data_IF_296411735915
#
_entry.id   IF_296411735915
#
_cell.length_a   1.000
_cell.length_b   1.000
_cell.length_c   1.000
_cell.angle_alpha   90.00
_cell.angle_beta   90.00
_cell.angle_gamma   90.00
#
_symmetry.space_group_name_H-M   'P 1'
#
loop_
_entity.id
_entity.type
_entity.pdbx_description
1 polymer ?
#
# COMPACT_ATOMS: atom_id res chain seq x y z
N UNK A 1 30.92 -3.75 -7.37
CA UNK A 1 31.76 -3.58 -5.61
C UNK A 1 30.46 -2.78 -5.03
N UNK A 2 30.10 -1.66 -5.61
CA UNK A 2 29.58 -0.27 -4.81
C UNK A 2 27.81 -1.13 -4.73
N UNK A 3 27.32 -1.80 -5.29
CA UNK A 3 26.08 -2.42 -4.93
C UNK A 3 25.37 -3.22 -3.58
N UNK A 4 26.51 -3.54 -3.74
CA UNK A 4 26.32 -4.66 -2.34
C UNK A 4 26.24 -3.79 -0.80
N UNK A 5 27.35 -2.89 -0.65
CA UNK A 5 27.67 -2.25 0.30
C UNK A 5 26.16 -1.52 0.76
N UNK A 6 25.20 -0.68 -0.56
CA UNK A 6 23.97 -0.38 -0.32
C UNK A 6 22.94 -0.91 0.41
N UNK A 7 22.79 -2.65 -0.11
CA UNK A 7 22.05 -3.02 0.45
C UNK A 7 22.21 -3.90 1.82
N UNK A 8 23.13 -3.80 1.87
CA UNK A 8 23.64 -3.96 3.23
C UNK A 8 23.29 -3.26 4.17
N UNK A 9 23.41 -2.19 3.89
CA UNK A 9 23.26 -0.95 5.05
C UNK A 9 21.37 -0.24 5.02
N UNK A 10 20.78 -0.27 3.76
CA UNK A 10 19.69 -0.32 3.46
C UNK A 10 18.31 -1.55 4.24
N UNK A 11 18.54 -2.66 3.56
CA UNK A 11 17.46 -3.63 3.83
C UNK A 11 17.47 -3.61 5.71
N UNK A 12 18.66 -3.55 6.72
CA UNK A 12 17.79 -3.57 8.20
C UNK A 12 17.10 -2.12 8.49
N UNK A 13 17.65 -0.82 7.68
CA UNK A 13 16.92 0.34 8.07
C UNK A 13 15.77 0.60 7.49
N UNK A 14 15.02 -0.21 6.28
CA UNK A 14 13.55 -0.61 5.81
C UNK A 14 13.11 -1.54 6.71
N UNK A 15 14.26 -2.86 6.73
CA UNK A 15 13.23 -3.76 8.13
C UNK A 15 12.65 -2.91 9.32
N UNK A 16 13.48 -2.16 10.06
CA UNK A 16 12.78 -1.20 10.88
C UNK A 16 12.50 -0.33 10.90
N UNK A 17 11.93 0.29 9.84
CA UNK A 17 11.27 1.12 9.79
C UNK A 17 9.59 0.62 9.28
N UNK A 18 9.78 -0.63 8.62
CA UNK A 18 8.29 -1.19 8.61
C UNK A 18 7.99 -1.87 9.54
N UNK A 19 8.64 -2.55 10.23
CA UNK A 19 8.08 -2.80 11.85
C UNK A 19 7.77 -1.71 12.51
N UNK A 20 8.30 -0.93 12.61
CA UNK A 20 8.58 0.46 13.93
C UNK A 20 6.55 0.98 12.93
N UNK A 21 6.40 1.21 11.78
CA UNK A 21 5.36 1.94 11.16
C UNK A 21 4.06 1.11 11.40
N UNK A 22 4.37 -0.30 10.96
CA UNK A 22 3.59 -1.98 11.23
C UNK A 22 2.64 -1.23 12.82
N UNK A 23 3.76 -1.03 13.86
CA UNK A 23 3.14 -0.82 15.13
C UNK A 23 2.26 -0.06 15.39
N UNK A 24 3.07 1.15 14.74
CA UNK A 24 1.97 2.45 14.87
C UNK A 24 0.95 2.55 14.29
N UNK A 25 0.74 2.00 12.95
CA UNK A 25 -0.41 1.88 12.39
C UNK A 25 -1.18 0.87 12.79
N UNK A 26 -0.95 0.22 13.12
CA UNK A 26 -1.63 -1.43 14.19
C UNK A 26 -2.13 -0.64 15.36
N UNK A 27 -1.82 0.01 16.03
CA UNK A 27 -2.46 0.75 17.37
C UNK A 27 -3.10 2.18 16.93
N UNK A 28 -2.97 2.95 15.89
CA UNK A 28 -3.70 3.50 15.88
C UNK A 28 -5.15 3.00 15.24
N UNK A 29 -4.98 1.76 14.37
CA UNK A 29 -6.13 1.41 14.00
C UNK A 29 -6.84 0.95 15.48
N UNK A 30 -6.47 -0.17 15.80
CA UNK A 30 -7.00 -0.28 17.46
C UNK A 30 -7.43 0.51 18.03
N UNK A 31 -7.16 1.98 18.47
CA UNK A 31 -7.63 2.38 18.87
C UNK A 31 -8.84 3.12 18.51
N UNK A 32 -8.77 3.42 16.94
CA UNK A 32 -9.97 3.75 16.55
C UNK A 32 -11.32 2.60 16.44
N UNK A 33 -10.87 1.46 16.29
CA UNK A 33 -12.12 0.40 16.37
C UNK A 33 -12.22 0.19 17.62
N UNK A 34 -11.30 0.70 18.96
CA UNK A 34 -12.17 0.08 20.02
C UNK A 34 -12.85 1.55 20.12
N UNK A 35 -13.23 2.59 20.36
CA UNK A 35 -13.83 3.45 20.31
C UNK A 35 -15.12 4.23 19.88
N UNK A 36 -16.17 3.58 20.54
CA UNK A 36 -18.01 3.97 19.77
C UNK A 36 -17.77 5.34 19.30
N UNK A 37 -17.03 6.15 20.00
CA UNK A 37 -17.65 7.71 19.72
C UNK A 37 -16.37 7.92 18.29
N UNK A 38 -15.11 7.37 18.08
CA UNK A 38 -14.52 7.63 17.06
C UNK A 38 -15.29 6.87 15.38
N UNK A 39 -15.90 5.85 15.92
CA UNK A 39 -16.68 5.02 14.57
C UNK A 39 -17.35 5.46 14.04
N UNK A 40 -18.74 6.60 14.80
CA UNK A 40 -19.55 7.47 14.01
C UNK A 40 -19.35 8.47 13.23
N UNK A 41 -17.82 8.98 13.46
CA UNK A 41 -17.58 10.14 12.78
C UNK A 41 -16.91 9.92 11.37
N UNK A 42 -17.00 9.92 10.47
CA UNK A 42 -16.77 10.23 8.71
C UNK A 42 -14.69 10.07 8.47
N UNK A 43 -14.49 11.13 9.57
CA UNK A 43 -13.08 11.49 8.93
C UNK A 43 -12.17 10.52 9.68
N UNK A 44 -12.56 9.58 11.16
CA UNK A 44 -11.91 8.66 12.11
C UNK A 44 -12.15 7.51 10.79
N UNK A 45 -13.22 6.79 10.03
CA UNK A 45 -12.92 6.25 9.55
C UNK A 45 -12.53 6.20 8.21
N UNK A 46 -12.07 7.15 7.75
CA UNK A 46 -10.85 7.54 6.63
C UNK A 46 -9.60 7.55 7.21
N UNK A 47 -9.21 7.63 8.86
CA UNK A 47 -7.86 7.38 9.27
C UNK A 47 -7.68 6.13 9.40
N UNK A 48 -8.59 5.42 9.47
CA UNK A 48 -8.90 3.76 10.22
C UNK A 48 -8.62 3.27 9.33
N UNK A 49 -9.28 3.18 7.46
CA UNK A 49 -9.02 2.97 6.16
C UNK A 49 -7.43 2.81 5.83
N UNK A 50 -6.38 4.32 6.24
CA UNK A 50 -5.14 4.55 6.05
C UNK A 50 -4.68 3.43 6.70
N UNK A 51 -4.63 3.60 8.23
CA UNK A 51 -3.99 2.59 8.72
C UNK A 51 -3.99 1.95 8.58
N UNK A 52 -5.30 0.83 8.36
CA UNK A 52 -5.00 -0.37 7.45
C UNK A 52 -4.39 -0.80 5.91
N UNK A 53 -4.43 0.22 5.23
CA UNK A 53 -3.21 0.17 4.27
C UNK A 53 -2.12 0.64 4.20
N UNK A 54 -1.65 1.29 5.43
CA UNK A 54 -0.42 1.48 6.14
C UNK A 54 -0.27 -0.20 6.45
N UNK A 55 -0.45 -0.99 7.51
CA UNK A 55 -0.51 -1.83 7.71
C UNK A 55 0.03 -2.61 6.55
N UNK A 56 -1.05 -2.56 5.41
CA UNK A 56 -1.17 -4.05 4.40
C UNK A 56 0.27 -3.64 3.18
N UNK A 57 0.52 -2.18 3.33
CA UNK A 57 1.77 -1.85 2.99
C UNK A 57 2.71 -2.21 3.26
N UNK A 58 2.96 -2.24 4.71
CA UNK A 58 3.89 -2.13 6.17
C UNK A 58 4.74 -3.83 5.98
N UNK A 59 3.39 -4.75 5.60
CA UNK A 59 3.40 -6.16 5.70
C UNK A 59 4.08 -6.95 4.33
N UNK A 60 3.77 -5.97 3.25
CA UNK A 60 4.31 -6.40 1.75
C UNK A 60 5.72 -5.87 1.59
N UNK A 61 6.15 -4.73 2.17
CA UNK A 61 7.66 -4.26 2.10
C UNK A 61 8.53 -5.23 2.93
N UNK A 62 7.98 -5.55 4.37
CA UNK A 62 8.82 -6.62 4.99
C UNK A 62 8.90 -8.06 4.51
N UNK A 63 7.75 -8.53 3.75
CA UNK A 63 8.17 -9.64 2.60
C UNK A 63 9.21 -9.47 1.85
N UNK A 64 9.14 -8.45 1.06
CA UNK A 64 10.25 -7.90 0.43
C UNK A 64 10.93 -8.05 0.43
N UNK A 65 11.52 -7.45 1.33
CA UNK A 65 13.36 -7.72 2.67
C UNK A 65 13.01 -8.86 2.99
N UNK A 66 12.60 -9.81 3.42
CA UNK A 66 12.98 -11.05 3.84
C UNK A 66 12.92 -11.89 2.53
N UNK A 67 12.31 -12.04 1.35
CA UNK A 67 12.59 -12.89 -0.03
C UNK A 67 14.41 -12.57 -0.40
N UNK A 68 14.88 -11.26 -0.09
CA UNK A 68 16.04 -10.25 -0.33
C UNK A 68 16.87 -10.76 0.42
N UNK A 69 16.67 -11.19 1.90
CA UNK A 69 17.45 -11.62 2.97
C UNK A 69 17.62 -13.11 2.60
N UNK A 70 16.63 -13.97 2.45
CA UNK A 70 16.74 -15.47 2.17
C UNK A 70 17.14 -15.76 0.75
N UNK A 71 17.65 -15.14 0.07
CA UNK A 71 17.65 -15.23 -1.62
C UNK A 71 16.93 -16.10 -2.07
N UNK A 72 15.33 -15.77 -1.54
CA UNK A 72 13.95 -16.72 -1.80
C UNK A 72 13.64 -15.76 -2.84
N UNK A 73 13.48 -16.18 -4.17
CA UNK A 73 12.51 -15.24 -4.88
C UNK A 73 11.65 -16.25 -5.90
N UNK A 74 10.45 -16.23 -4.70
CA UNK A 74 9.07 -17.12 -5.50
C UNK A 74 8.59 -16.11 -6.31
N UNK A 75 8.64 -16.18 -7.61
CA UNK A 75 7.66 -15.16 -8.67
C UNK A 75 6.50 -14.88 -8.27
N UNK A 76 5.92 -15.80 -7.74
CA UNK A 76 4.17 -15.59 -6.91
C UNK A 76 4.35 -14.73 -6.35
N UNK A 77 5.31 -14.68 -4.54
CA UNK A 77 5.44 -13.86 -4.09
C UNK A 77 5.84 -12.57 -4.45
N UNK A 78 6.55 -12.54 -5.01
CA UNK A 78 7.10 -11.07 -5.33
C UNK A 78 5.71 -10.57 -6.24
N UNK A 79 5.14 -11.16 -6.97
CA UNK A 79 4.75 -10.76 -7.67
C UNK A 79 3.14 -10.03 -6.75
N UNK A 80 2.44 -11.04 -6.04
CA UNK A 80 1.70 -10.52 -5.04
C UNK A 80 2.07 -9.17 -4.16
N UNK A 81 3.15 -9.68 -3.51
CA UNK A 81 4.02 -8.12 -2.68
C UNK A 81 4.06 -7.27 -3.28
N UNK A 82 4.42 -6.85 -4.61
CA UNK A 82 4.48 -6.04 -5.63
C UNK A 82 3.21 -4.90 -5.81
N UNK A 83 2.05 -6.42 -6.06
CA UNK A 83 0.67 -5.57 -6.57
C UNK A 83 0.32 -4.95 -5.33
N UNK A 84 0.25 -5.80 -4.00
CA UNK A 84 -0.02 -5.33 -2.61
C UNK A 84 0.23 -4.08 -2.27
N UNK A 85 1.43 -3.88 -2.84
CA UNK A 85 2.64 -2.43 -2.41
C UNK A 85 1.86 -1.47 -3.29
N UNK A 86 1.36 -1.62 -4.43
CA UNK A 86 1.09 -0.57 -5.65
C UNK A 86 -0.48 -0.02 -5.00
N UNK A 87 -1.48 -1.22 -5.18
CA UNK A 87 -2.49 -0.89 -5.17
C UNK A 87 -2.53 -0.42 -3.35
N UNK A 88 -2.25 -0.86 -2.15
CA UNK A 88 -2.35 0.24 -1.21
C UNK A 88 -1.92 1.86 -0.83
N UNK A 89 -0.45 1.73 -2.04
CA UNK A 89 0.08 3.37 -2.09
C UNK A 89 -1.27 4.12 -3.16
N UNK A 90 -1.46 3.44 -3.86
CA UNK A 90 -3.23 4.34 -4.74
C UNK A 90 -3.64 4.74 -4.14
N UNK A 91 -4.26 3.31 -2.93
CA UNK A 91 -5.21 3.92 -1.85
C UNK A 91 -4.92 5.20 -1.17
N UNK A 92 -4.10 4.93 -0.04
CA UNK A 92 -3.05 6.03 0.43
C UNK A 92 -2.82 7.40 -0.37
N UNK A 93 -2.62 7.40 -1.29
CA UNK A 93 -2.38 8.63 -2.12
C UNK A 93 -4.03 9.34 -2.47
N UNK A 94 -5.10 8.79 -2.46
CA UNK A 94 -6.27 9.09 -2.56
C UNK A 94 -7.22 9.46 -1.15
N UNK A 95 -6.54 8.71 0.08
CA UNK A 95 -7.77 9.05 0.99
C UNK A 95 -7.05 9.72 1.56
N UNK A 96 -5.47 9.91 1.62
CA UNK A 96 -4.91 11.75 2.29
C UNK A 96 -5.16 12.67 1.33
N UNK A 97 -5.62 12.55 0.41
CA UNK A 97 -6.22 13.46 -0.73
C UNK A 97 -7.46 14.01 0.17
N UNK A 98 -7.98 12.80 -0.27
CA UNK A 98 -10.07 13.01 -0.17
C UNK A 98 -9.41 14.21 1.40
N UNK A 99 -8.96 13.82 2.75
CA UNK A 99 -9.05 13.83 3.75
C UNK A 99 -8.47 15.36 3.94
N UNK A 100 -7.94 15.63 3.24
CA UNK A 100 -7.21 17.20 2.32
C UNK A 100 -8.06 17.92 1.87
N UNK A 101 -8.78 17.66 1.49
CA UNK A 101 -10.05 18.05 0.71
C UNK A 101 -11.15 18.40 1.24
N UNK A 102 -11.78 17.72 2.42
CA UNK A 102 -12.54 17.53 3.80
C UNK A 102 -12.15 18.72 4.96
N UNK A 103 -10.51 18.77 4.68
CA UNK A 103 -9.91 19.83 5.74
C UNK A 103 -10.26 21.62 5.41
N UNK A 104 -10.17 21.53 3.65
CA UNK A 104 -10.18 22.61 3.26
C UNK A 104 -11.40 23.05 2.84
N UNK A 105 -12.35 22.41 2.92
CA UNK A 105 -13.92 22.68 2.58
C UNK A 105 -14.40 23.02 4.12
N UNK A 106 -14.11 22.83 5.22
CA UNK A 106 -14.56 23.01 6.33
C UNK A 106 -13.85 24.23 6.62
N UNK A 107 -12.49 24.77 6.39
CA UNK A 107 -12.06 26.03 6.39
C UNK A 107 -12.61 27.06 5.63
N UNK A 108 -13.07 27.09 4.64
CA UNK A 108 -13.19 27.86 3.43
C UNK A 108 -14.98 28.35 3.62
N UNK A 109 -15.56 27.62 4.30
CA UNK A 109 -17.12 27.67 4.53
C UNK A 109 -17.75 28.09 2.90
N UNK A 110 -17.47 27.50 1.75
CA UNK A 110 -18.23 27.91 0.56
C UNK A 110 -19.80 26.76 0.78
N UNK A 111 -20.17 27.65 0.90
CA UNK A 111 -21.89 27.08 0.82
C UNK A 111 -22.53 25.58 -0.30
N UNK A 112 -21.97 26.19 -0.81
CA UNK A 112 -22.22 25.38 -2.69
C UNK A 112 -21.57 23.86 -2.55
N UNK A 113 -20.60 23.79 -1.47
CA UNK A 113 -19.59 22.53 -1.50
C UNK A 113 -19.70 21.49 -0.05
N UNK A 114 -21.14 21.83 0.52
CA UNK A 114 -21.39 21.52 1.90
C UNK A 114 -21.61 20.10 1.68
N UNK A 115 -22.07 19.53 0.66
CA UNK A 115 -22.05 18.27 -0.08
C UNK A 115 -21.05 17.44 0.41
N UNK A 116 -19.59 17.85 0.30
CA UNK A 116 -18.42 16.87 0.45
C UNK A 116 -17.75 16.66 1.71
N UNK A 117 -18.71 17.40 2.40
CA UNK A 117 -18.63 17.20 3.93
C UNK A 117 -19.35 15.92 4.23
N UNK A 118 -20.68 15.96 4.06
CA UNK A 118 -21.47 14.89 3.53
C UNK A 118 -21.23 13.47 4.36
N UNK A 119 -21.66 12.67 5.23
CA UNK A 119 -21.20 11.22 6.11
C UNK A 119 -21.40 10.76 4.61
N UNK A 120 -22.52 10.75 4.05
CA UNK A 120 -22.32 9.70 2.60
C UNK A 120 -21.44 9.95 1.93
N UNK A 121 -20.72 11.00 1.37
CA UNK A 121 -19.43 11.33 0.28
C UNK A 121 -18.43 10.70 1.45
N UNK A 122 -18.69 10.77 2.51
CA UNK A 122 -17.20 9.75 2.86
C UNK A 122 -16.96 8.61 3.09
N UNK A 123 -18.32 8.62 3.57
CA UNK A 123 -18.16 6.57 3.17
C UNK A 123 -18.17 6.17 2.31
N UNK A 124 -18.66 7.12 0.73
CA UNK A 124 -18.63 6.36 -0.89
C UNK A 124 -16.50 7.12 -0.74
N UNK A 125 -16.19 7.40 -0.69
CA UNK A 125 -14.87 7.67 -0.99
C UNK A 125 -13.92 6.74 0.12
N UNK A 126 -14.53 6.45 1.08
CA UNK A 126 -13.49 4.96 1.74
C UNK A 126 -13.95 3.61 0.17
N UNK A 127 -15.40 3.44 -0.01
CA UNK A 127 -15.58 2.19 -0.48
C UNK A 127 -15.16 2.02 -1.83
N UNK A 128 -14.50 3.27 -2.57
CA UNK A 128 -13.56 3.39 -3.84
C UNK A 128 -12.32 2.98 -3.90
N UNK A 129 -10.94 2.82 -3.18
CA UNK A 129 -10.26 2.64 -2.96
C UNK A 129 -10.40 1.12 -2.27
N UNK A 130 -10.81 0.79 -1.13
CA UNK A 130 -11.38 -0.47 -0.87
C UNK A 130 -11.52 -1.25 -1.96
N UNK A 131 -12.50 -1.24 -2.58
CA UNK A 131 -13.28 -1.44 -3.49
C UNK A 131 -12.05 -2.30 -4.63
N UNK A 132 -11.11 -1.12 -5.15
CA UNK A 132 -9.74 -1.13 -6.12
C UNK A 132 -8.91 -2.13 -5.14
N UNK A 133 -8.45 -1.72 -4.47
CA UNK A 133 -7.27 -2.77 -3.42
C UNK A 133 -8.00 -4.35 -3.48
N UNK A 134 -9.26 -4.81 -3.43
CA UNK A 134 -9.80 -5.97 -3.22
C UNK A 134 -9.84 -6.55 -4.75
N UNK A 135 -9.90 -5.73 -6.24
CA UNK A 135 -10.10 -6.04 -7.36
C UNK A 135 -9.48 -6.46 -7.83
N UNK A 136 -7.97 -6.00 -7.06
CA UNK A 136 -6.91 -5.97 -7.98
C UNK A 136 -6.22 -7.53 -7.09
N UNK A 137 -6.27 -7.51 -5.46
CA UNK A 137 -5.97 -8.77 -5.11
C UNK A 137 -6.47 -10.25 -5.87
N UNK A 138 -8.06 -9.33 -5.84
CA UNK A 138 -8.97 -10.68 -6.42
C UNK A 138 -8.40 -11.49 -7.90
N UNK A 139 -8.36 -10.66 -9.01
CA UNK A 139 -7.84 -10.41 -10.26
C UNK A 139 -6.36 -10.98 -10.43
N UNK A 140 -5.15 -10.51 -8.86
CA UNK A 140 -4.00 -11.46 -9.09
C UNK A 140 -4.24 -12.81 -8.89
N UNK A 141 -4.88 -13.17 -7.47
CA UNK A 141 -5.19 -14.00 -7.51
C UNK A 141 -5.49 -15.75 -7.91
N UNK A 142 -6.88 -14.99 -9.15
CA UNK A 142 -7.29 -15.96 -9.73
C UNK A 142 -6.42 -16.08 -11.37
N UNK A 143 -5.70 -15.03 -11.11
CA UNK A 143 -4.73 -15.30 -12.47
C UNK A 143 -3.27 -16.22 -12.25
N UNK A 144 -3.18 -16.24 -10.95
CA UNK A 144 -1.98 -17.21 -10.34
C UNK A 144 -2.66 -18.44 -10.44
N UNK A 145 -4.05 -18.49 -9.50
CA UNK A 145 -4.43 -20.24 -9.52
C UNK A 145 -5.07 -20.48 -10.81
N UNK A 146 -5.50 -19.65 -12.11
CA UNK A 146 -5.65 -20.43 -13.22
C UNK A 146 -4.60 -20.72 -14.34
N UNK A 147 -3.59 -19.85 -14.36
CA UNK A 147 -2.37 -19.67 -15.50
C UNK A 147 -1.12 -20.15 -15.32
N UNK A 148 -0.97 -20.60 -13.61
CA UNK A 148 0.42 -21.00 -13.69
C UNK A 148 1.82 -20.35 -14.35
N UNK A 149 1.42 -18.77 -14.12
CA UNK A 149 2.26 -18.13 -14.92
C UNK A 149 2.06 -16.49 -14.38
N UNK A 150 2.36 -16.30 -13.62
CA UNK A 150 2.68 -14.44 -13.16
C UNK A 150 3.48 -13.61 -13.94
N UNK A 151 2.37 -12.69 -14.55
CA UNK A 151 3.43 -11.93 -15.08
C UNK A 151 3.94 -10.77 -14.14
N UNK A 152 5.27 -10.84 -14.96
CA UNK A 152 6.37 -9.74 -14.19
C UNK A 152 6.13 -8.53 -15.57
N UNK A 153 5.21 -7.36 -15.27
CA UNK A 153 5.14 -6.64 -16.24
C UNK A 153 4.44 -5.30 -15.24
N UNK A 154 5.45 -4.37 -14.89
CA UNK A 154 5.26 -3.38 -13.71
C UNK A 154 6.09 -2.45 -13.26
N UNK A 155 6.75 -3.18 -12.49
CA UNK A 155 7.90 -2.98 -11.31
C UNK A 155 9.24 -2.86 -12.42
N UNK A 156 9.90 -2.69 -13.16
CA UNK A 156 11.25 -2.81 -13.80
C UNK A 156 10.97 -0.79 -13.99
N UNK A 157 10.34 -0.40 -14.46
CA UNK A 157 10.24 0.86 -15.28
C UNK A 157 10.02 2.19 -14.10
N UNK A 158 9.82 1.79 -12.65
CA UNK A 158 9.32 3.03 -11.67
C UNK A 158 10.81 3.26 -10.77
N UNK A 159 11.32 2.34 -10.65
CA UNK A 159 12.76 2.85 -10.25
C UNK A 159 12.86 2.42 -9.03
N UNK A 160 11.60 1.22 -8.41
CA UNK A 160 11.76 1.18 -7.03
C UNK A 160 12.44 -0.54 -6.88
N UNK A 161 14.13 -0.22 -6.46
CA UNK A 161 14.81 -1.09 -6.70
C UNK A 161 14.34 -2.54 -5.73
N UNK A 162 13.38 -3.11 -6.03
CA UNK A 162 13.13 -4.58 -5.88
C UNK A 162 14.62 -4.99 -6.67
N UNK A 163 15.76 -5.29 -5.97
CA UNK A 163 16.78 -6.47 -6.34
C UNK A 163 16.29 -7.45 -6.70
N UNK A 164 15.82 -8.18 -7.87
CA UNK A 164 15.49 -9.10 -8.22
C UNK A 164 16.68 -10.26 -8.33
N UNK A 165 17.10 -11.20 -7.91
CA UNK A 165 18.20 -12.22 -7.46
C UNK A 165 18.57 -13.33 -8.40
N UNK A 166 17.78 -12.86 -9.83
CA UNK A 166 18.27 -13.51 -10.88
C UNK A 166 19.12 -12.45 -11.94
N UNK A 167 20.39 -12.39 -11.55
CA UNK A 167 21.03 -12.11 -12.76
C UNK A 167 20.90 -13.43 -13.99
N UNK A 168 20.67 -13.37 -14.71
CA UNK A 168 19.90 -13.73 -16.08
C UNK A 168 19.04 -12.99 -17.56
N UNK A 169 19.67 -12.31 -18.21
CA UNK A 169 18.74 -12.60 -19.40
C UNK A 169 18.67 -10.73 -19.64
N UNK A 170 19.01 -9.40 -19.30
CA UNK A 170 19.05 -8.28 -19.75
C UNK A 170 19.67 -8.60 -21.03
N UNK A 171 19.27 -9.85 -21.88
CA UNK A 171 19.56 -9.29 -23.49
C UNK A 171 19.41 -8.06 -23.89
N UNK A 172 19.87 -6.44 -23.73
CA UNK A 172 19.82 -5.68 -25.08
C UNK A 172 19.96 -6.06 -26.29
N UNK A 173 18.80 -6.39 -27.06
CA UNK A 173 19.08 -6.33 -28.36
C UNK A 173 18.91 -4.96 -28.93
N UNK A 174 19.44 -4.33 -29.99
CA UNK A 174 19.84 -2.79 -30.65
C UNK A 174 18.30 -2.13 -31.50
#
# INVERSE_FOLDING_TARGET
>A
MSSFSYVLISAPLELLSSTTCLLFAARIFWVIVSSRTYQKMGVYQIMAVIALLECSQSIATFVGILMVFLKRSDDVVSSVAGTTLISAWIGLVYLRFMLGLNRFINLTEPKKWMFLTSSIFLKLSILIPVAIFFTVLSIQLIYIFWFDKPIFVFLIDTGIFVYTSNSGLIYFEK
#
